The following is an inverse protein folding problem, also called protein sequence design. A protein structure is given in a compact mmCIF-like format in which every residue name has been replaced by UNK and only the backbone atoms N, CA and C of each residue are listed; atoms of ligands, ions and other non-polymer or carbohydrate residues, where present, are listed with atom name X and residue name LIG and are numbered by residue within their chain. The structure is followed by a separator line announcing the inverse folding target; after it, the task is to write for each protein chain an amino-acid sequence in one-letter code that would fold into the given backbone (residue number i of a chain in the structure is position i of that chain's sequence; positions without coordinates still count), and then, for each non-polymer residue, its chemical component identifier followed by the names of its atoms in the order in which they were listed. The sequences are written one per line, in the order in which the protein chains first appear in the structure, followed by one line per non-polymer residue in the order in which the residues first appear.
data_IF_089211863339
#
_entry.id   IF_089211863339
#
_cell.length_a   1.000
_cell.length_b   1.000
_cell.length_c   1.000
_cell.angle_alpha   90.00
_cell.angle_beta   90.00
_cell.angle_gamma   90.00
#
_symmetry.space_group_name_H-M   'P 1'
#
loop_
_entity.id
_entity.type
_entity.pdbx_description
1 polymer ?
#
# COMPACT_ATOMS: atom_id res chain seq x y z
N UNK A 1 -28.23 -2.98 6.81
CA UNK A 1 -28.39 -1.22 5.91
C UNK A 1 -27.91 -1.87 4.53
N UNK A 2 -29.04 -2.39 4.08
CA UNK A 2 -28.98 -2.03 2.46
C UNK A 2 -30.69 -2.83 1.93
N UNK A 3 -31.39 -1.45 1.51
CA UNK A 3 -32.62 -2.14 0.56
C UNK A 3 -32.83 -0.56 -0.10
N UNK A 4 -32.12 0.39 -0.61
CA UNK A 4 -31.99 1.28 -1.61
C UNK A 4 -31.63 0.84 -2.60
N UNK A 5 -32.53 0.66 -3.72
CA UNK A 5 -31.66 0.28 -5.11
C UNK A 5 -30.82 1.85 -5.58
N UNK A 6 -29.47 1.20 -5.57
CA UNK A 6 -28.81 2.48 -6.37
C UNK A 6 -29.50 2.81 -7.67
N UNK A 7 -29.84 3.82 -7.95
CA UNK A 7 -29.97 3.97 -9.94
C UNK A 7 -28.83 4.30 -10.54
N UNK A 8 -27.30 3.36 -10.22
CA UNK A 8 -26.33 3.67 -11.03
C UNK A 8 -25.84 4.94 -11.16
N UNK A 9 -25.85 6.48 -10.61
CA UNK A 9 -25.67 7.34 -10.37
C UNK A 9 -24.54 7.15 -9.28
N UNK A 10 -23.45 8.29 -9.23
CA UNK A 10 -22.87 8.86 -8.58
C UNK A 10 -23.51 9.47 -7.43
N UNK A 11 -23.13 10.28 -6.22
CA UNK A 11 -23.66 11.29 -5.54
C UNK A 11 -23.04 12.38 -6.21
N UNK A 12 -23.84 13.86 -5.78
CA UNK A 12 -23.04 15.19 -7.18
C UNK A 12 -21.77 15.43 -6.17
N UNK A 13 -21.10 15.63 -5.26
CA UNK A 13 -19.78 15.17 -4.59
C UNK A 13 -18.50 14.17 -5.28
N UNK A 14 -19.21 13.33 -5.51
CA UNK A 14 -18.32 12.29 -5.58
C UNK A 14 -17.47 12.37 -7.20
N UNK A 15 -16.11 12.51 -6.55
CA UNK A 15 -14.89 13.07 -7.66
C UNK A 15 -13.95 11.70 -8.09
N UNK A 16 -13.98 11.79 -9.18
CA UNK A 16 -12.78 10.63 -10.49
C UNK A 16 -11.67 11.60 -10.46
N UNK A 17 -10.87 10.73 -10.50
CA UNK A 17 -9.08 11.16 -10.60
C UNK A 17 -8.55 10.12 -11.39
N UNK A 18 -7.24 10.57 -11.75
CA UNK A 18 -6.35 9.58 -11.57
C UNK A 18 -5.31 9.60 -11.28
N UNK A 19 -4.36 8.88 -11.22
CA UNK A 19 -2.97 8.46 -10.01
C UNK A 19 -1.58 8.47 -10.95
N UNK A 20 -0.35 8.80 -10.50
CA UNK A 20 0.79 8.41 -11.25
C UNK A 20 2.09 8.53 -9.78
N UNK A 21 2.79 8.11 -9.99
CA UNK A 21 3.81 7.89 -9.33
C UNK A 21 4.93 8.55 -9.80
N UNK A 22 5.90 9.27 -9.37
CA UNK A 22 7.29 9.65 -9.87
C UNK A 22 8.07 8.79 -10.69
N UNK A 23 8.52 8.08 -9.67
CA UNK A 23 9.64 7.36 -11.17
C UNK A 23 8.95 6.25 -11.86
N UNK A 24 7.69 6.23 -11.73
CA UNK A 24 7.30 5.38 -12.80
C UNK A 24 7.22 6.51 -14.34
N UNK A 25 6.95 7.97 -13.89
CA UNK A 25 7.15 8.72 -15.14
C UNK A 25 7.63 9.84 -15.12
N UNK A 26 8.17 10.37 -14.36
CA UNK A 26 8.89 11.30 -14.45
C UNK A 26 10.54 11.50 -15.73
N UNK A 27 10.83 10.47 -15.05
CA UNK A 27 12.60 10.17 -16.13
C UNK A 27 13.30 11.05 -14.97
N UNK A 28 14.04 12.03 -16.26
CA UNK A 28 15.20 12.93 -15.62
C UNK A 28 15.74 13.15 -14.40
N UNK A 29 16.32 11.20 -14.36
CA UNK A 29 16.48 10.67 -13.09
C UNK A 29 18.24 11.43 -12.55
N UNK A 30 19.02 11.81 -13.57
CA UNK A 30 20.28 12.54 -12.85
C UNK A 30 20.13 14.14 -13.90
N UNK A 31 18.95 14.92 -13.46
CA UNK A 31 18.84 15.93 -14.54
C UNK A 31 18.96 17.13 -13.21
N UNK A 32 19.16 18.26 -13.36
CA UNK A 32 19.22 19.37 -12.64
C UNK A 32 19.63 19.29 -11.16
N UNK A 33 20.79 17.87 -10.70
CA UNK A 33 20.94 17.98 -9.53
C UNK A 33 20.54 16.96 -8.99
N UNK A 34 19.14 16.08 -9.55
CA UNK A 34 18.47 15.39 -8.61
C UNK A 34 19.64 14.34 -8.19
N UNK A 35 19.16 13.21 -7.15
CA UNK A 35 20.34 12.46 -6.26
C UNK A 35 19.94 11.62 -6.53
N UNK A 36 20.51 10.29 -6.68
CA UNK A 36 20.04 8.82 -7.08
C UNK A 36 18.97 8.15 -5.92
N UNK A 37 18.01 7.51 -6.66
CA UNK A 37 17.50 6.85 -5.59
C UNK A 37 17.17 5.78 -5.47
N UNK A 38 16.68 5.29 -4.77
CA UNK A 38 16.76 3.48 -3.91
C UNK A 38 16.36 2.57 -5.31
N UNK A 39 15.89 3.25 -6.24
CA UNK A 39 14.69 2.77 -7.50
C UNK A 39 16.05 2.72 -8.89
N UNK A 40 16.63 3.80 -8.97
CA UNK A 40 17.97 4.06 -9.46
C UNK A 40 18.77 3.56 -9.26
N UNK A 41 19.50 2.96 -8.21
CA UNK A 41 20.28 1.53 -7.60
C UNK A 41 19.77 0.37 -8.18
N UNK A 42 18.79 0.01 -8.00
CA UNK A 42 18.41 -1.04 -8.33
C UNK A 42 18.06 -1.50 -9.20
N UNK A 43 17.60 -0.58 -10.38
CA UNK A 43 17.48 -0.93 -11.90
C UNK A 43 18.66 -1.29 -13.01
N UNK A 44 19.81 0.00 -12.23
CA UNK A 44 21.03 -0.30 -12.91
C UNK A 44 21.96 -1.71 -12.41
N UNK A 45 21.33 -1.97 -11.71
CA UNK A 45 22.41 -3.42 -11.14
C UNK A 45 22.67 -3.99 -12.32
N UNK A 46 23.81 -5.17 -12.28
CA UNK A 46 24.23 -6.10 -13.05
C UNK A 46 24.54 -7.33 -12.71
N UNK A 47 23.70 -8.29 -12.71
CA UNK A 47 22.59 -8.48 -13.58
C UNK A 47 21.34 -8.00 -12.91
N UNK A 48 20.87 -6.78 -14.00
CA UNK A 48 19.74 -6.34 -13.58
C UNK A 48 18.31 -7.62 -12.96
N UNK A 49 17.92 -6.73 -11.84
CA UNK A 49 16.77 -8.02 -10.69
C UNK A 49 15.21 -7.36 -11.61
N UNK A 50 15.29 -6.63 -12.77
CA UNK A 50 14.30 -5.91 -13.80
C UNK A 50 14.04 -6.40 -15.00
N UNK A 51 12.71 -7.34 -15.01
CA UNK A 51 12.63 -7.67 -16.38
C UNK A 51 13.06 -6.77 -17.55
N UNK A 52 13.52 -7.79 -18.06
CA UNK A 52 14.46 -6.67 -20.10
C UNK A 52 15.90 -5.91 -19.17
N UNK A 53 15.87 -5.72 -18.16
CA UNK A 53 16.76 -4.76 -17.80
C UNK A 53 15.99 -3.24 -17.55
N UNK A 54 14.83 -2.98 -17.99
CA UNK A 54 14.07 -2.03 -17.95
C UNK A 54 14.64 -1.01 -16.34
N UNK A 55 14.72 0.27 -17.21
CA UNK A 55 14.79 1.51 -16.11
C UNK A 55 13.60 2.61 -16.02
N UNK A 56 13.58 3.42 -14.79
CA UNK A 56 12.89 4.76 -14.69
C UNK A 56 13.78 5.79 -15.60
N UNK A 57 14.69 5.59 -15.81
CA UNK A 57 15.74 7.02 -16.63
C UNK A 57 15.09 7.98 -17.00
N UNK A 58 14.28 7.63 -18.73
CA UNK A 58 12.98 8.57 -19.14
C UNK A 58 11.70 8.01 -18.61
N UNK A 59 11.22 7.05 -18.44
CA UNK A 59 9.95 6.55 -18.37
C UNK A 59 9.00 7.19 -19.60
N UNK A 60 7.59 7.89 -18.59
CA UNK A 60 6.99 8.87 -19.77
C UNK A 60 7.40 10.46 -20.31
N UNK A 61 8.88 10.57 -19.65
CA UNK A 61 9.47 11.61 -19.72
C UNK A 61 8.35 12.89 -18.88
N UNK A 62 7.64 12.61 -18.32
CA UNK A 62 6.64 13.60 -17.61
C UNK A 62 7.44 14.69 -16.88
N UNK A 63 8.79 14.57 -17.05
CA UNK A 63 9.95 16.02 -16.10
C UNK A 63 10.09 17.06 -17.18
N UNK A 64 9.69 16.58 -18.39
CA UNK A 64 9.70 17.42 -19.46
C UNK A 64 8.63 18.04 -20.08
N UNK A 65 7.15 16.99 -19.73
CA UNK A 65 6.12 16.55 -20.31
C UNK A 65 4.90 17.42 -19.72
N UNK A 66 5.11 17.34 -18.49
CA UNK A 66 3.93 18.17 -16.93
C UNK A 66 2.58 18.53 -17.59
N UNK A 67 3.22 19.36 -18.78
CA UNK A 67 2.03 20.38 -19.25
C UNK A 67 0.96 19.69 -20.19
N UNK A 68 2.17 18.66 -21.03
CA UNK A 68 0.98 17.57 -21.70
C UNK A 68 0.60 17.29 -20.62
N UNK A 69 1.06 16.51 -19.73
CA UNK A 69 0.15 15.43 -18.33
C UNK A 69 -0.93 16.03 -17.84
N UNK A 70 -0.95 17.52 -17.78
CA UNK A 70 -1.97 17.90 -16.92
C UNK A 70 -3.28 18.37 -18.54
N UNK A 71 -2.70 18.57 -19.67
CA UNK A 71 -3.20 18.64 -20.78
C UNK A 71 -4.50 17.42 -20.36
N UNK A 72 -3.68 16.10 -20.62
CA UNK A 72 -4.37 15.03 -20.81
C UNK A 72 -5.32 14.58 -19.97
N UNK A 73 -5.33 15.13 -18.84
CA UNK A 73 -6.13 15.55 -17.46
C UNK A 73 -6.85 16.09 -17.50
N UNK A 74 -7.23 17.14 -17.98
CA UNK A 74 -8.05 18.21 -18.08
C UNK A 74 -9.15 17.47 -19.18
N UNK A 75 -8.72 17.17 -20.16
CA UNK A 75 -9.11 16.36 -21.77
C UNK A 75 -9.93 15.65 -21.17
N UNK A 76 -9.20 14.74 -20.12
CA UNK A 76 -10.28 13.34 -20.06
C UNK A 76 -11.66 13.96 -18.94
N UNK A 77 -11.78 15.18 -18.25
CA UNK A 77 -12.34 15.09 -17.30
C UNK A 77 -12.38 14.97 -16.35
N UNK A 78 -11.18 14.79 -15.48
CA UNK A 78 -11.04 13.85 -13.98
C UNK A 78 -11.00 15.10 -13.11
N UNK A 79 -11.69 15.37 -12.09
CA UNK A 79 -11.57 16.18 -10.69
C UNK A 79 -10.63 16.44 -10.38
N UNK A 80 -9.74 15.87 -9.91
CA UNK A 80 -7.83 15.63 -9.51
C UNK A 80 -7.48 15.03 -10.22
N UNK A 81 -5.93 14.74 -10.09
CA UNK A 81 -4.85 14.26 -10.08
C UNK A 81 -3.68 14.07 -8.91
N UNK A 82 -3.54 12.65 -8.86
CA UNK A 82 -3.02 12.16 -7.64
C UNK A 82 -1.20 12.11 -7.96
N UNK A 83 -0.36 12.87 -8.04
CA UNK A 83 0.91 12.39 -8.24
C UNK A 83 1.51 12.49 -6.84
N UNK A 84 3.35 11.63 -7.16
CA UNK A 84 4.04 11.88 -5.95
C UNK A 84 5.26 12.55 -6.24
N UNK A 85 5.95 12.96 -4.97
CA UNK A 85 7.08 13.86 -5.45
C UNK A 85 8.46 13.29 -5.36
N UNK A 86 9.06 13.23 -6.29
CA UNK A 86 10.91 12.52 -5.81
C UNK A 86 11.76 13.35 -4.75
N UNK A 87 11.53 12.45 -4.06
CA UNK A 87 12.25 13.91 -2.92
C UNK A 87 13.41 12.99 -2.76
N UNK A 88 13.93 12.34 -3.74
CA UNK A 88 15.66 12.82 -4.19
C UNK A 88 16.27 14.36 -5.01
N UNK A 89 14.77 15.15 -5.58
CA UNK A 89 15.10 15.91 -7.22
C UNK A 89 14.91 17.06 -6.28
N UNK A 90 14.37 16.81 -4.43
CA UNK A 90 14.37 18.27 -3.35
C UNK A 90 15.62 18.34 -2.77
N UNK A 91 15.65 19.92 -2.80
CA UNK A 91 16.56 20.30 -1.53
C UNK A 91 16.23 20.36 -0.53
N UNK A 92 16.67 20.18 0.84
CA UNK A 92 16.66 19.75 2.12
C UNK A 92 15.60 20.92 2.43
N UNK A 93 16.09 22.27 2.27
CA UNK A 93 14.99 23.73 3.11
C UNK A 93 13.37 23.36 1.70
N UNK A 94 13.51 23.04 0.89
CA UNK A 94 12.11 23.19 0.44
C UNK A 94 10.91 21.72 0.73
N UNK A 95 12.10 20.68 1.06
CA UNK A 95 11.31 19.69 2.07
C UNK A 95 10.43 20.00 3.42
N UNK A 96 11.17 20.93 3.79
CA UNK A 96 10.98 21.61 5.01
C UNK A 96 9.94 22.53 5.21
N UNK A 97 10.08 23.34 4.03
CA UNK A 97 9.10 24.49 3.90
C UNK A 97 7.65 23.78 3.23
N UNK A 98 8.03 22.78 2.63
CA UNK A 98 6.64 21.91 2.18
C UNK A 98 5.83 21.23 3.16
N UNK A 99 6.60 20.57 4.06
CA UNK A 99 5.91 19.48 5.07
C UNK A 99 5.21 20.29 6.53
N UNK A 100 5.99 21.41 6.44
CA UNK A 100 5.46 22.95 7.82
C UNK A 100 4.13 23.46 6.65
N UNK A 101 3.91 23.46 5.21
CA UNK A 101 2.89 24.33 4.87
C UNK A 101 1.79 23.19 5.49
N UNK A 102 2.09 22.08 4.50
CA UNK A 102 0.67 20.74 4.32
C UNK A 102 0.13 20.31 5.71
N UNK A 103 1.32 20.50 7.02
CA UNK A 103 0.53 20.01 8.30
C UNK A 103 -0.30 21.39 8.70
N UNK A 104 -0.14 22.46 8.32
CA UNK A 104 -0.90 23.74 8.78
C UNK A 104 -1.98 23.99 8.17
N UNK A 105 -2.07 23.74 6.47
CA UNK A 105 -3.20 24.50 5.48
C UNK A 105 -3.83 23.07 4.79
N UNK A 106 -3.35 21.99 4.99
CA UNK A 106 -3.72 20.73 4.17
C UNK A 106 -4.53 19.72 4.65
N UNK A 107 -4.96 19.19 4.42
CA UNK A 107 -5.30 17.70 4.53
C UNK A 107 -4.84 16.41 4.70
N UNK A 108 -4.16 16.15 5.38
CA UNK A 108 -3.20 15.16 5.57
C UNK A 108 -3.56 13.33 6.11
N UNK A 109 -3.04 12.49 5.41
CA UNK A 109 -3.48 11.45 5.74
C UNK A 109 -2.55 10.41 4.50
N UNK A 110 -2.89 8.95 4.85
CA UNK A 110 -1.79 8.11 4.41
C UNK A 110 -2.64 7.74 3.00
N UNK A 111 -2.33 6.76 2.10
CA UNK A 111 -2.58 5.64 1.23
C UNK A 111 -2.56 4.11 2.06
N UNK A 112 -3.18 3.32 1.96
CA UNK A 112 -3.21 2.11 2.53
C UNK A 112 -3.71 1.01 1.42
N UNK A 113 -2.71 0.42 0.83
CA UNK A 113 -2.57 -0.67 0.07
C UNK A 113 -3.55 -1.96 0.90
N UNK A 114 -4.65 -2.03 0.11
CA UNK A 114 -5.78 -3.23 0.57
C UNK A 114 -6.18 -3.61 -0.58
N UNK A 115 -5.94 -5.58 -0.23
CA UNK A 115 -6.88 -6.63 -1.04
C UNK A 115 -7.77 -6.85 -0.32
N UNK A 116 -9.13 -7.57 -1.29
CA UNK A 116 -9.97 -7.93 -0.43
C UNK A 116 -10.09 -9.85 -0.42
N UNK A 117 -10.34 -10.03 0.60
CA UNK A 117 -9.96 -11.40 1.54
C UNK A 117 -11.28 -12.05 1.62
N UNK A 118 -11.77 -12.69 0.33
CA UNK A 118 -13.02 -13.61 0.91
C UNK A 118 -12.73 -15.01 1.60
N UNK A 119 -13.49 -15.35 2.38
CA UNK A 119 -13.37 -16.83 3.11
C UNK A 119 -13.79 -18.09 1.83
N UNK A 120 -12.40 -18.76 1.43
CA UNK A 120 -12.62 -19.79 0.27
C UNK A 120 -14.35 -20.58 0.58
N UNK A 121 -14.64 -20.86 1.94
CA UNK A 121 -15.85 -21.26 2.90
C UNK A 121 -16.66 -21.02 4.09
N UNK A 122 -17.18 -21.29 4.03
CA UNK A 122 -18.36 -20.50 5.15
C UNK A 122 -17.73 -21.29 6.28
N UNK A 123 -16.77 -21.78 6.59
CA UNK A 123 -15.85 -22.53 7.75
C UNK A 123 -15.48 -21.32 8.63
N UNK A 124 -15.36 -21.10 10.04
CA UNK A 124 -15.11 -20.33 10.97
C UNK A 124 -13.70 -20.40 10.73
N UNK A 125 -12.40 -21.28 10.31
CA UNK A 125 -11.43 -21.26 10.09
C UNK A 125 -11.04 -20.24 9.13
N UNK A 126 -11.47 -20.79 8.50
CA UNK A 126 -11.49 -19.71 6.65
C UNK A 126 -12.03 -18.18 6.81
N UNK A 127 -13.35 -18.21 7.73
CA UNK A 127 -13.66 -16.46 8.31
C UNK A 127 -12.28 -15.90 8.97
N UNK A 128 -11.88 -16.45 9.52
CA UNK A 128 -10.86 -16.08 10.36
C UNK A 128 -9.32 -15.71 9.27
N UNK A 129 -9.12 -16.94 8.64
CA UNK A 129 -8.24 -16.88 7.82
C UNK A 129 -8.08 -15.39 6.69
N UNK A 130 -9.14 -15.40 5.77
CA UNK A 130 -9.79 -13.71 5.75
C UNK A 130 -9.41 -12.86 6.67
N UNK A 131 -9.83 -12.98 7.82
CA UNK A 131 -9.53 -11.33 8.79
C UNK A 131 -8.27 -11.66 9.04
N UNK A 132 -7.40 -12.26 8.91
CA UNK A 132 -5.98 -12.49 9.57
C UNK A 132 -5.36 -11.88 8.14
N UNK A 133 -5.73 -12.24 6.77
CA UNK A 133 -5.19 -11.40 6.23
C UNK A 133 -5.59 -9.77 5.85
N UNK A 134 -6.75 -9.69 5.79
CA UNK A 134 -7.08 -8.06 6.21
C UNK A 134 -6.10 -7.14 6.91
N UNK A 135 -5.66 -7.97 8.24
CA UNK A 135 -5.39 -7.01 9.52
C UNK A 135 -4.01 -7.25 9.32
N UNK A 136 -3.40 -8.18 8.39
CA UNK A 136 -1.90 -8.33 8.24
C UNK A 136 -1.37 -7.27 7.28
N UNK A 137 -2.42 -6.91 6.68
CA UNK A 137 -2.05 -6.45 4.72
C UNK A 137 -2.16 -5.02 5.41
N UNK A 138 -3.56 -4.79 5.59
CA UNK A 138 -4.19 -3.33 5.90
C UNK A 138 -3.98 -2.79 7.14
N UNK A 139 -4.13 -3.34 8.27
CA UNK A 139 -4.64 -3.82 9.74
C UNK A 139 -3.07 -3.10 10.01
N UNK A 140 -2.02 -3.91 9.83
CA UNK A 140 -0.97 -2.96 10.13
C UNK A 140 -0.84 -1.53 10.30
N UNK A 141 -1.52 -1.22 9.11
CA UNK A 141 -0.67 0.39 8.61
C UNK A 141 -1.78 1.26 9.25
N UNK A 142 -3.54 0.54 8.96
CA UNK A 142 -4.59 1.23 9.35
C UNK A 142 -5.34 1.59 11.25
N UNK A 143 -4.95 0.44 11.35
CA UNK A 143 -5.15 0.01 13.17
C UNK A 143 -4.23 1.17 14.05
N UNK A 144 -3.14 1.64 14.13
CA UNK A 144 -2.82 2.53 14.60
C UNK A 144 -3.31 3.62 14.54
N UNK A 145 -3.47 4.14 13.18
CA UNK A 145 -4.30 5.54 13.06
C UNK A 145 -5.59 5.83 13.36
N UNK A 146 -6.11 4.27 12.96
CA UNK A 146 -7.69 5.14 13.51
C UNK A 146 -8.66 4.16 14.79
N UNK A 147 -7.47 3.23 15.09
CA UNK A 147 -7.94 2.23 16.48
C UNK A 147 -6.91 3.24 17.81
N UNK A 148 -5.59 2.91 17.89
CA UNK A 148 -4.78 3.75 18.21
C UNK A 148 -3.71 2.18 18.32
N UNK A 149 -3.76 0.80 18.23
CA UNK A 149 -2.78 -0.20 18.26
C UNK A 149 -2.52 -1.31 17.75
N UNK A 150 -1.78 -2.42 17.16
CA UNK A 150 -1.69 -2.79 16.37
C UNK A 150 -3.48 -4.18 16.27
N UNK A 151 -3.34 -4.75 15.34
CA UNK A 151 -4.90 -6.16 15.49
C UNK A 151 -4.38 -6.40 16.51
N UNK A 152 -5.19 -6.86 17.36
CA UNK A 152 -5.22 -8.06 18.34
C UNK A 152 -4.85 -9.30 17.88
N UNK A 153 -5.26 -9.69 16.53
CA UNK A 153 -4.85 -11.13 16.16
C UNK A 153 -3.70 -11.45 15.61
N UNK A 154 -3.24 -9.91 15.14
CA UNK A 154 -1.60 -9.56 14.53
C UNK A 154 -0.73 -9.84 15.75
N UNK A 155 -1.16 -8.76 16.57
CA UNK A 155 -0.59 -9.47 18.26
C UNK A 155 -0.41 -10.56 18.64
N UNK A 156 -1.15 -11.44 18.59
CA UNK A 156 -1.77 -13.24 19.09
C UNK A 156 -0.93 -13.70 18.84
N UNK A 157 -0.88 -13.66 16.56
CA UNK A 157 -0.06 -14.56 16.08
C UNK A 157 1.29 -14.37 16.03
N UNK A 158 1.60 -12.88 15.87
CA UNK A 158 3.84 -12.69 15.90
C UNK A 158 3.73 -13.07 17.36
N UNK A 159 2.95 -13.28 18.25
CA UNK A 159 3.49 -13.48 19.70
C UNK A 159 3.86 -15.12 19.85
N UNK A 160 3.07 -15.46 19.65
CA UNK A 160 2.54 -17.13 19.12
C UNK A 160 3.45 -17.52 18.50
N UNK A 161 3.82 -17.54 17.47
CA UNK A 161 4.96 -18.01 16.43
C UNK A 161 6.19 -17.39 17.23
N UNK A 162 6.32 -16.28 17.53
CA UNK A 162 7.66 -16.13 18.35
C UNK A 162 8.18 -16.91 19.46
N UNK A 163 7.33 -17.51 19.77
CA UNK A 163 7.65 -18.72 20.74
C UNK A 163 8.03 -19.75 20.79
N UNK A 164 6.97 -20.20 19.52
CA UNK A 164 7.25 -21.37 19.07
C UNK A 164 8.72 -21.18 17.97
N UNK A 165 9.20 -19.96 17.69
CA UNK A 165 10.21 -20.23 16.90
C UNK A 165 11.81 -19.64 18.02
N UNK A 166 10.90 -20.64 19.21
CA UNK A 166 12.37 -19.80 20.96
C UNK A 166 12.26 -18.70 20.91
N UNK A 167 12.20 -17.62 20.44
CA UNK A 167 12.16 -15.99 21.27
C UNK A 167 12.01 -15.72 22.25
N UNK A 168 12.34 -15.40 23.23
CA UNK A 168 11.97 -15.09 24.44
C UNK A 168 10.87 -13.86 24.62
N UNK A 169 10.49 -12.95 23.57
CA UNK A 169 9.72 -12.12 23.32
C UNK A 169 9.02 -11.99 22.04
N UNK A 170 8.25 -11.42 22.06
CA UNK A 170 7.47 -10.96 20.47
C UNK A 170 8.20 -10.57 19.57
N UNK A 171 8.03 -10.75 18.16
CA UNK A 171 8.87 -9.98 17.15
C UNK A 171 8.28 -8.82 16.97
N UNK A 172 6.89 -8.72 17.14
CA UNK A 172 6.73 -7.57 16.73
C UNK A 172 6.46 -7.04 18.44
N UNK A 173 7.17 -5.40 17.66
CA UNK A 173 7.06 -4.27 18.90
C UNK A 173 5.98 -3.56 19.49
N UNK A 174 5.85 -3.87 20.94
CA UNK A 174 4.83 -3.19 21.81
C UNK A 174 4.34 -1.79 21.28
N UNK A 175 2.98 -0.80 21.27
CA UNK A 175 3.20 0.85 21.77
C UNK A 175 3.19 0.77 23.08
N UNK A 176 3.38 1.79 23.59
CA UNK A 176 3.48 2.71 24.85
C UNK A 176 2.29 3.51 24.38
N UNK A 177 1.54 3.64 25.51
CA UNK A 177 0.06 4.36 25.97
C UNK A 177 0.67 5.95 25.53
N UNK A 178 1.92 6.50 25.88
CA UNK A 178 1.79 7.93 24.83
C UNK A 178 1.74 7.46 23.32
N UNK A 179 2.93 6.39 22.51
CA UNK A 179 3.01 6.12 21.17
C UNK A 179 1.01 6.20 20.22
N UNK A 180 0.72 5.45 21.68
CA UNK A 180 -0.85 5.11 20.67
C UNK A 180 -1.63 6.47 20.82
N UNK A 181 -1.50 7.17 21.78
CA UNK A 181 -2.19 8.49 22.04
C UNK A 181 -1.72 9.48 21.32
N UNK A 182 -0.27 9.59 20.54
CA UNK A 182 0.53 10.44 19.73
C UNK A 182 0.00 9.83 18.13
N UNK A 183 -0.44 8.72 17.76
CA UNK A 183 -0.55 7.92 16.34
C UNK A 183 -2.26 8.22 16.19
N UNK A 184 -2.72 7.82 16.95
CA UNK A 184 -4.00 7.58 17.10
C UNK A 184 -4.58 9.06 16.22
N UNK A 185 -5.52 9.24 15.30
CA UNK A 185 -6.04 10.52 14.69
C UNK A 185 -5.26 11.36 13.77
N UNK A 186 -4.23 10.57 13.77
CA UNK A 186 -3.40 11.69 12.53
C UNK A 186 -3.54 11.16 11.31
N UNK A 187 -4.29 10.98 10.60
CA UNK A 187 -5.37 11.17 9.47
C UNK A 187 -6.66 12.04 9.68
N UNK A 188 -6.85 12.86 8.44
CA UNK A 188 -7.91 13.82 8.27
C UNK A 188 -9.01 12.85 7.31
N UNK A 189 -8.28 11.64 6.33
CA UNK A 189 -9.38 10.44 5.42
C UNK A 189 -8.55 9.41 5.01
N UNK A 190 -9.34 8.91 5.56
CA UNK A 190 -9.10 6.73 5.10
C UNK A 190 -9.41 6.29 3.75
N UNK A 191 -7.79 6.44 2.91
CA UNK A 191 -7.64 6.53 1.55
C UNK A 191 -7.28 4.76 1.41
N UNK A 192 -7.65 4.68 0.50
CA UNK A 192 -7.34 3.04 0.02
C UNK A 192 -7.15 2.85 -1.20
N UNK A 193 -6.35 1.75 -1.40
CA UNK A 193 -5.95 1.77 -2.72
C UNK A 193 -6.39 -0.14 -3.30
N UNK A 194 -6.87 -0.53 -4.21
CA UNK A 194 -7.69 -1.83 -3.65
C UNK A 194 -7.69 -1.95 -5.17
N UNK A 195 -7.00 -3.00 -5.87
CA UNK A 195 -7.08 -4.02 -7.01
C UNK A 195 -7.78 -4.87 -7.01
N UNK A 196 -7.44 -6.06 -6.09
CA UNK A 196 -7.74 -7.74 -6.79
C UNK A 196 -8.74 -7.63 -5.06
N UNK A 197 -8.80 -9.41 -5.80
CA UNK A 197 -9.59 -10.23 -4.77
C UNK A 197 -8.82 -11.63 -4.33
N UNK A 198 -8.62 -11.94 -3.35
CA UNK A 198 -8.49 -13.51 -3.08
C UNK A 198 -9.32 -13.96 -2.30
N UNK A 199 -9.69 -15.39 -2.90
CA UNK A 199 -9.93 -16.49 -1.98
C UNK A 199 -9.44 -17.08 -0.45
N UNK A 200 -9.53 -16.68 0.54
CA UNK A 200 -8.51 -16.80 1.51
C UNK A 200 -9.00 -18.48 2.54
N UNK A 201 -8.45 -19.34 2.24
CA UNK A 201 -8.27 -20.41 3.76
C UNK A 201 -7.35 -20.84 4.47
N UNK A 202 -7.71 -21.39 5.36
CA UNK A 202 -6.95 -21.42 6.80
C UNK A 202 -5.94 -22.59 6.67
N UNK A 203 -4.55 -22.47 6.71
CA UNK A 203 -3.47 -23.27 6.25
C UNK A 203 -3.05 -23.95 7.75
N UNK A 204 -2.75 -24.69 7.77
CA UNK A 204 -1.64 -25.72 8.39
C UNK A 204 -0.38 -24.84 8.99
N UNK A 205 0.13 -25.16 10.34
CA UNK A 205 1.10 -24.24 10.31
C UNK A 205 2.57 -24.50 10.26
N UNK A 206 3.18 -23.31 9.68
CA UNK A 206 4.56 -23.63 9.02
C UNK A 206 5.38 -24.22 10.21
N UNK A 207 6.67 -25.03 10.00
CA UNK A 207 7.30 -25.69 10.40
C UNK A 207 8.57 -23.96 11.81
N UNK A 208 8.98 -24.49 12.99
CA UNK A 208 9.01 -23.62 13.46
C UNK A 208 10.48 -23.10 13.61
N UNK A 209 11.61 -23.46 12.02
CA UNK A 209 12.70 -22.51 12.07
C UNK A 209 12.27 -22.04 10.74
N UNK A 210 11.69 -21.55 10.02
CA UNK A 210 11.08 -20.62 9.24
C UNK A 210 10.46 -19.00 9.90
N UNK A 211 11.11 -18.03 10.16
CA UNK A 211 10.17 -16.46 10.93
C UNK A 211 9.83 -16.16 9.30
N UNK A 212 8.72 -15.81 9.29
CA UNK A 212 8.12 -15.20 8.34
C UNK A 212 6.89 -14.52 8.19
N UNK A 213 6.82 -13.56 7.81
CA UNK A 213 5.81 -12.32 7.20
C UNK A 213 4.35 -13.61 6.83
N UNK A 214 4.68 -14.59 5.90
CA UNK A 214 3.56 -15.07 5.48
C UNK A 214 3.65 -16.31 6.28
N UNK A 215 4.10 -17.09 7.13
CA UNK A 215 4.10 -17.61 7.96
C UNK A 215 3.27 -17.44 9.42
N UNK A 216 3.34 -16.11 9.64
CA UNK A 216 2.57 -15.45 10.99
C UNK A 216 0.64 -15.85 10.66
N UNK A 217 1.03 -15.12 9.32
CA UNK A 217 -0.47 -14.68 8.99
C UNK A 217 -1.50 -16.43 8.80
N UNK A 218 -0.79 -17.76 8.71
CA UNK A 218 -1.31 -18.83 8.34
C UNK A 218 -2.95 -18.86 7.34
N UNK A 219 -2.16 -18.54 6.36
CA UNK A 219 -3.00 -18.61 4.85
C UNK A 219 -3.10 -18.83 3.79
N UNK A 220 -3.70 -19.73 3.01
CA UNK A 220 -3.40 -19.79 1.62
C UNK A 220 -4.39 -19.00 0.51
N UNK A 221 -3.74 -18.65 0.39
CA UNK A 221 -4.28 -17.95 -0.84
C UNK A 221 -4.15 -17.69 -2.29
N UNK A 222 -5.69 -17.98 -2.77
CA UNK A 222 -5.96 -18.62 -4.41
C UNK A 222 -6.80 -17.20 -4.73
N UNK A 223 -6.28 -17.48 -6.33
CA UNK A 223 -6.69 -15.98 -6.80
C UNK A 223 -8.21 -16.83 -7.53
N UNK A 224 -9.17 -15.99 -7.62
CA UNK A 224 -10.73 -15.91 -8.29
C UNK A 224 -10.64 -16.96 -9.63
N UNK A 225 -11.27 -17.78 -9.71
CA UNK A 225 -11.00 -18.97 -10.95
C UNK A 225 -11.81 -17.61 -12.11
N UNK A 226 -10.77 -18.11 -13.42
CA UNK A 226 -10.88 -16.81 -14.69
C UNK A 226 -9.98 -16.02 -14.48
N UNK A 227 -9.32 -15.79 -13.65
CA UNK A 227 -8.47 -14.94 -13.29
C UNK A 227 -6.74 -14.90 -13.84
N UNK A 228 -6.82 -14.25 -15.14
CA UNK A 228 -5.43 -14.05 -15.58
C UNK A 228 -4.14 -13.61 -14.45
N UNK A 229 -3.18 -13.65 -14.60
CA UNK A 229 -1.57 -13.06 -13.97
C UNK A 229 -1.10 -12.27 -14.69
N UNK A 230 -0.75 -11.72 -14.64
CA UNK A 230 0.49 -10.41 -14.85
C UNK A 230 2.34 -11.11 -15.25
N UNK A 231 2.87 -10.29 -15.78
CA UNK A 231 4.81 -10.86 -15.36
C UNK A 231 5.20 -10.29 -14.00
N UNK A 232 4.11 -9.64 -13.00
CA UNK A 232 4.73 -9.34 -11.23
C UNK A 232 3.36 -10.12 -11.02
N UNK A 233 3.12 -11.26 -11.35
CA UNK A 233 2.90 -12.25 -10.57
C UNK A 233 1.73 -11.69 -9.95
N UNK A 234 0.41 -10.78 -9.99
CA UNK A 234 -0.49 -10.65 -9.61
C UNK A 234 -1.78 -10.78 -10.76
N UNK A 235 -3.03 -11.22 -10.04
CA UNK A 235 -3.69 -11.01 -11.19
C UNK A 235 -3.97 -9.49 -11.97
N UNK A 236 -4.35 -10.29 -13.11
CA UNK A 236 -4.99 -8.86 -13.93
C UNK A 236 -6.49 -8.92 -14.65
N UNK A 237 -7.19 -7.84 -14.79
CA UNK A 237 -8.78 -7.55 -14.71
C UNK A 237 -8.77 -8.11 -16.07
#
# INVERSE_FOLDING_TARGET
LANTKNNGTFPPNFLFGVATSAYQTEGGWNEDGRGESIWDEYSHRVPSPIKNNDTGDIACDSYHKYKEDVKLVADLGADFYRFSVSWSSLPYLIKTLILIIFLLLAKMSLTIDCEWYEPLTNSIEDIYAARRNINFECGLYSYPVYVGDWPPDVKERVKYRSQLEGYNRSRLPEFTPEEINYIKGTADLYLLHVYFAYLAEDAPEEPNNVTSFRSDIKAKLTQFPGTSVGANGFPVS
#
